data_IF_234600731607
#
_entry.id   IF_234600731607
#
_cell.length_a   1.000
_cell.length_b   1.000
_cell.length_c   1.000
_cell.angle_alpha   90.00
_cell.angle_beta   90.00
_cell.angle_gamma   90.00
#
_symmetry.space_group_name_H-M   'P 1'
#
loop_
_entity.id
_entity.type
_entity.pdbx_description
1 polymer ?
#
# COMPACT_ATOMS: atom_id res chain seq x y z
N UNK A 1 16.02 -2.25 4.23
CA UNK A 1 14.75 -2.17 4.33
C UNK A 1 14.67 -2.60 6.33
N UNK A 2 14.44 -2.08 6.75
CA UNK A 2 14.23 -2.44 8.18
C UNK A 2 13.39 -3.40 8.49
N UNK A 3 13.20 -4.86 9.49
CA UNK A 3 12.45 -5.73 9.40
C UNK A 3 10.51 -5.41 9.81
N UNK A 4 10.41 -3.90 10.74
CA UNK A 4 8.84 -3.85 10.95
C UNK A 4 8.47 -3.07 9.11
N UNK A 5 9.33 -2.37 8.64
CA UNK A 5 8.45 -1.53 7.76
C UNK A 5 8.52 -3.28 6.63
N UNK A 6 9.47 -3.97 6.54
CA UNK A 6 9.37 -5.51 5.99
C UNK A 6 7.91 -5.97 6.03
N UNK A 7 7.99 -6.50 7.27
CA UNK A 7 6.80 -7.00 7.85
C UNK A 7 5.10 -6.49 7.53
N UNK A 8 5.41 -4.70 7.38
CA UNK A 8 4.16 -4.06 7.41
C UNK A 8 3.49 -4.48 5.66
N UNK A 9 5.03 -4.34 4.78
CA UNK A 9 4.81 -4.12 3.55
C UNK A 9 3.93 -5.16 2.51
N UNK A 10 4.63 -6.65 3.56
CA UNK A 10 4.32 -7.62 3.23
C UNK A 10 2.46 -8.18 3.37
N UNK A 11 2.25 -7.47 4.98
CA UNK A 11 1.05 -6.99 5.20
C UNK A 11 -0.22 -6.73 4.42
N UNK A 12 0.52 -5.07 4.15
CA UNK A 12 -0.17 -4.58 2.98
C UNK A 12 -0.55 -5.45 1.48
N UNK A 13 0.28 -5.91 0.96
CA UNK A 13 0.55 -6.83 -0.21
C UNK A 13 -0.50 -7.59 0.16
N UNK A 14 -0.83 -8.55 1.13
CA UNK A 14 -1.82 -9.43 1.60
C UNK A 14 -3.12 -8.83 1.89
N UNK A 15 -3.29 -7.92 2.65
CA UNK A 15 -4.54 -6.92 2.56
C UNK A 15 -5.20 -6.75 1.46
N UNK A 16 -4.58 -6.23 0.46
CA UNK A 16 -4.76 -5.62 -0.93
C UNK A 16 -5.18 -6.83 -1.88
N UNK A 17 -4.20 -8.40 -1.60
CA UNK A 17 -4.55 -9.13 -2.37
C UNK A 17 -5.66 -9.94 -2.09
N UNK A 18 -6.22 -9.71 -0.83
CA UNK A 18 -7.71 -10.17 -0.55
C UNK A 18 -8.66 -8.85 -0.80
N UNK A 19 -8.41 -8.07 -0.98
CA UNK A 19 -9.10 -7.16 -1.36
C UNK A 19 -10.11 -7.44 -2.76
N UNK A 20 -8.78 -7.43 -3.86
CA UNK A 20 -8.81 -7.88 -5.01
C UNK A 20 -9.58 -9.45 -5.41
N UNK A 21 -9.92 -9.99 -3.95
CA UNK A 21 -10.24 -11.28 -4.11
C UNK A 21 -11.56 -11.31 -4.06
N UNK A 22 -12.04 -10.46 -3.70
CA UNK A 22 -13.36 -10.02 -2.89
C UNK A 22 -13.71 -9.47 -4.22
N UNK A 23 -13.21 -8.77 -4.81
CA UNK A 23 -13.96 -8.15 -5.99
C UNK A 23 -13.96 -9.01 -7.16
N UNK A 24 -12.86 -10.12 -7.51
CA UNK A 24 -12.81 -11.18 -8.48
C UNK A 24 -14.17 -12.09 -8.89
N UNK A 25 -14.18 -12.28 -9.87
CA UNK A 25 -15.06 -13.03 -10.69
C UNK A 25 -15.05 -14.43 -9.98
N UNK A 26 -15.94 -15.16 -9.73
CA UNK A 26 -15.87 -16.66 -9.30
C UNK A 26 -14.96 -17.52 -10.19
N UNK A 27 -15.34 -17.33 -11.45
CA UNK A 27 -14.38 -17.84 -13.38
C UNK A 27 -13.45 -17.77 -12.98
N UNK A 28 -12.34 -16.93 -12.57
CA UNK A 28 -10.80 -16.41 -12.21
C UNK A 28 -10.36 -17.61 -10.88
N UNK A 29 -10.06 -18.67 -11.13
CA UNK A 29 -8.82 -19.27 -10.28
C UNK A 29 -6.99 -18.64 -10.57
N UNK A 30 -7.34 -17.91 -9.35
CA UNK A 30 -5.40 -17.53 -9.63
C UNK A 30 -5.00 -17.36 -8.12
N UNK A 31 -3.56 -17.69 -7.97
CA UNK A 31 -2.62 -17.61 -6.67
C UNK A 31 -2.77 -16.44 -5.97
N UNK A 32 -2.73 -15.33 -7.07
CA UNK A 32 -3.49 -13.63 -6.59
C UNK A 32 -3.96 -13.24 -7.55
N UNK A 33 -4.93 -12.60 -7.20
CA UNK A 33 -5.94 -11.29 -7.71
C UNK A 33 -5.66 -10.65 -8.12
N UNK A 34 -4.68 -9.87 -7.29
CA UNK A 34 -4.22 -8.41 -7.53
C UNK A 34 -3.29 -8.44 -9.58
N UNK A 35 -2.94 -8.92 -10.17
CA UNK A 35 -3.21 -8.55 -11.64
C UNK A 35 -4.13 -8.83 -12.88
N UNK A 36 -5.20 -9.47 -11.50
CA UNK A 36 -6.60 -9.52 -12.74
C UNK A 36 -7.33 -8.32 -12.38
N UNK A 37 -7.16 -7.84 -11.28
CA UNK A 37 -8.38 -6.97 -10.54
C UNK A 37 -7.59 -5.28 -11.07
N UNK A 38 -6.02 -5.14 -10.40
CA UNK A 38 -5.28 -4.27 -10.66
C UNK A 38 -4.35 -3.52 -11.87
N UNK A 39 -4.19 -4.84 -12.93
CA UNK A 39 -3.67 -4.99 -14.12
C UNK A 39 -2.07 -4.50 -14.05
N UNK A 40 -1.71 -5.15 -12.82
CA UNK A 40 -0.36 -5.07 -12.88
C UNK A 40 0.34 -6.12 -12.42
N UNK A 41 1.65 -7.01 -12.22
CA UNK A 41 2.17 -7.82 -11.91
C UNK A 41 2.32 -7.96 -10.62
N UNK A 42 2.60 -9.68 -9.50
CA UNK A 42 2.35 -9.45 -8.37
C UNK A 42 3.89 -8.71 -7.92
N UNK A 43 5.17 -8.93 -8.86
CA UNK A 43 6.14 -8.50 -8.74
C UNK A 43 6.44 -6.78 -8.52
N UNK A 44 5.81 -6.24 -9.45
CA UNK A 44 5.39 -4.66 -9.30
C UNK A 44 4.86 -4.54 -8.29
N UNK A 45 3.66 -4.86 -7.79
CA UNK A 45 2.87 -4.54 -6.82
C UNK A 45 3.72 -4.81 -5.86
N UNK A 46 4.16 -5.53 -5.28
CA UNK A 46 4.70 -5.88 -3.96
C UNK A 46 6.22 -4.53 -4.07
N UNK A 47 7.16 -4.65 -5.71
CA UNK A 47 8.51 -3.31 -5.64
C UNK A 47 7.53 -2.05 -5.03
N UNK A 48 6.48 -1.51 -5.47
CA UNK A 48 5.52 -0.31 -5.91
C UNK A 48 5.59 0.00 -4.01
N UNK A 49 4.62 -1.60 -2.94
CA UNK A 49 4.00 -1.24 -2.04
C UNK A 49 5.16 -1.35 -0.73
N UNK A 50 6.52 -1.52 -1.40
CA UNK A 50 7.89 -1.59 -0.67
C UNK A 50 8.73 -0.21 -0.74
N UNK A 51 8.50 0.16 -2.06
CA UNK A 51 9.42 1.68 -2.20
C UNK A 51 8.33 2.76 -1.52
N UNK A 52 6.87 2.73 -1.35
CA UNK A 52 5.95 3.32 -0.66
C UNK A 52 6.69 3.19 0.69
N UNK A 53 6.51 2.34 1.55
CA UNK A 53 6.91 2.21 2.32
C UNK A 53 7.88 2.18 2.90
N UNK A 54 8.88 2.20 1.80
CA UNK A 54 10.74 2.32 2.13
C UNK A 54 10.13 4.75 2.61
N UNK A 55 9.72 4.85 1.84
CA UNK A 55 9.52 6.40 1.51
C UNK A 55 8.55 7.08 2.77
N UNK A 56 7.78 6.03 3.11
CA UNK A 56 7.43 6.84 4.47
C UNK A 56 8.42 6.91 5.91
N UNK A 57 7.76 7.94 6.39
CA UNK A 57 8.61 8.13 7.65
C UNK A 57 9.15 6.94 9.10
N UNK A 58 9.93 6.65 9.07
CA UNK A 58 10.49 5.80 9.94
C UNK A 58 9.25 5.70 11.58
N UNK A 59 9.43 6.86 11.87
CA UNK A 59 8.47 6.90 13.14
C UNK A 59 6.89 6.34 12.86
N UNK A 60 6.55 6.46 11.94
CA UNK A 60 5.45 5.77 11.74
C UNK A 60 5.23 4.05 12.44
N UNK A 61 6.56 3.33 12.37
CA UNK A 61 6.41 2.02 12.55
C UNK A 61 6.89 1.62 13.57
N UNK A 62 7.70 2.69 13.91
CA UNK A 62 8.64 1.94 15.45
C UNK A 62 8.14 3.15 16.58
N UNK A 63 7.42 3.76 16.73
CA UNK A 63 6.71 5.01 17.86
C UNK A 63 5.57 4.28 18.07
N UNK A 64 5.10 3.42 16.94
CA UNK A 64 3.28 3.74 16.84
C UNK A 64 3.27 2.24 17.70
N UNK A 65 2.13 2.10 18.98
CA UNK A 65 1.26 1.05 19.40
C UNK A 65 1.13 0.02 17.72
N UNK A 66 1.51 -1.57 18.64
CA UNK A 66 0.68 -2.28 17.52
C UNK A 66 -0.87 -2.22 17.01
N UNK A 67 -1.83 -1.87 17.40
CA UNK A 67 -3.30 -1.51 17.06
C UNK A 67 -2.91 -0.57 16.40
N UNK A 68 -2.50 0.66 16.44
CA UNK A 68 -2.36 1.54 15.51
C UNK A 68 -1.68 1.05 14.51
N UNK A 69 -0.55 0.14 14.34
CA UNK A 69 0.23 -0.51 13.44
C UNK A 69 -0.84 -1.20 12.12
N UNK A 70 -1.02 -1.74 13.06
CA UNK A 70 -2.24 -2.81 12.02
C UNK A 70 -3.30 -1.58 11.26
N UNK A 71 -4.38 -0.72 11.83
CA UNK A 71 -4.87 0.05 11.44
C UNK A 71 -4.31 1.08 10.51
N UNK A 72 -2.98 1.47 10.92
CA UNK A 72 -2.12 2.43 9.72
C UNK A 72 -1.99 1.21 8.22
N UNK A 73 -1.57 0.51 8.53
CA UNK A 73 -1.30 -1.05 7.36
C UNK A 73 -2.44 -0.78 6.74
N UNK A 74 -4.01 -1.30 7.63
CA UNK A 74 -5.32 -1.53 6.67
C UNK A 74 -5.41 0.07 5.80
N UNK A 75 -5.00 1.07 6.40
CA UNK A 75 -5.46 2.29 5.58
C UNK A 75 -4.40 2.74 4.41
N UNK A 76 -3.17 2.51 4.85
CA UNK A 76 -1.82 2.34 3.51
C UNK A 76 -2.56 1.27 2.54
N UNK A 77 -2.86 0.02 2.92
CA UNK A 77 -3.78 -0.98 1.50
C UNK A 77 -5.32 -0.28 0.73
N UNK A 78 -5.72 0.30 1.65
CA UNK A 78 -6.30 0.76 0.86
C UNK A 78 -6.18 2.11 0.26
N UNK A 79 -5.51 2.85 0.37
CA UNK A 79 -4.66 4.10 0.02
C UNK A 79 -3.97 3.82 -1.90
N UNK A 80 -3.49 2.47 -0.91
CA UNK A 80 -3.05 1.63 -2.15
C UNK A 80 -3.75 1.48 -3.29
N UNK A 81 -4.79 0.93 -3.12
CA UNK A 81 -5.87 -0.19 -4.37
C UNK A 81 -6.34 1.16 -5.17
N UNK A 82 -6.66 2.29 -4.06
CA UNK A 82 -7.60 3.15 -4.98
C UNK A 82 -6.41 4.31 -5.72
N UNK A 83 -5.16 4.00 -5.62
CA UNK A 83 -3.76 4.92 -6.15
C UNK A 83 -3.73 4.16 -7.52
N UNK A 84 -3.72 2.85 -7.30
CA UNK A 84 -3.09 1.92 -8.56
C UNK A 84 -4.77 1.63 -9.42
N UNK A 85 -5.89 1.38 -9.22
CA UNK A 85 -6.83 1.54 -9.57
C UNK A 85 -7.08 2.61 -10.50
N UNK A 86 -6.54 3.66 -10.03
CA UNK A 86 -6.07 5.27 -11.48
C UNK A 86 -5.12 5.23 -12.25
N UNK A 87 -4.12 4.14 -11.62
CA UNK A 87 -2.71 5.14 -12.07
C UNK A 87 -1.64 3.82 -12.95
N UNK A 88 -1.41 4.39 -14.46
CA UNK A 88 -1.18 3.15 -15.00
C UNK A 88 0.64 2.96 -14.67
N UNK A 89 1.21 2.00 -14.42
CA UNK A 89 2.56 1.68 -14.07
C UNK A 89 3.67 2.24 -15.35
N UNK A 90 2.69 2.11 -16.55
CA UNK A 90 3.52 2.02 -17.49
C UNK A 90 3.50 3.63 -18.33
N UNK A 91 2.91 4.96 -17.47
CA UNK A 91 2.90 5.86 -17.72
C UNK A 91 4.08 6.79 -17.28
N UNK A 92 4.61 8.08 -18.29
CA UNK A 92 5.85 8.80 -18.77
C UNK A 92 5.82 9.56 -16.59
N UNK A 93 4.97 9.84 -16.49
CA UNK A 93 4.37 10.93 -15.53
C UNK A 93 4.02 9.89 -13.96
N UNK A 94 4.31 8.71 -14.17
CA UNK A 94 3.91 7.48 -13.13
C UNK A 94 4.48 8.10 -11.97
N UNK A 95 6.20 8.06 -11.84
CA UNK A 95 7.25 8.77 -11.12
C UNK A 95 6.37 9.96 -10.53
N UNK A 96 6.03 10.72 -10.67
CA UNK A 96 5.87 12.03 -10.09
C UNK A 96 4.67 11.86 -9.05
N UNK A 97 3.52 11.29 -10.30
CA UNK A 97 2.33 10.50 -9.04
C UNK A 97 2.60 10.09 -8.27
N UNK A 98 3.26 9.45 -8.23
CA UNK A 98 4.00 8.10 -7.04
C UNK A 98 4.51 9.27 -5.33
N UNK A 99 5.24 9.79 -6.14
CA UNK A 99 5.95 10.77 -5.81
C UNK A 99 5.00 11.81 -4.36
N UNK A 100 3.54 12.59 -5.08
CA UNK A 100 2.62 12.76 -4.73
C UNK A 100 1.55 12.13 -3.94
N UNK A 101 1.68 10.88 -4.57
CA UNK A 101 0.68 9.79 -3.61
C UNK A 101 1.68 9.82 -2.17
N UNK A 102 2.55 9.35 -2.15
CA UNK A 102 3.76 9.25 -0.92
C UNK A 102 3.40 10.55 -0.43
N UNK A 103 3.43 11.67 -0.78
CA UNK A 103 3.50 12.95 0.19
C UNK A 103 2.26 13.12 1.01
N UNK A 104 1.06 12.82 0.22
CA UNK A 104 -0.32 13.03 0.37
C UNK A 104 -0.42 11.79 1.46
N UNK A 105 -0.03 10.57 1.38
CA UNK A 105 0.13 9.58 2.50
C UNK A 105 0.74 9.79 3.55
N UNK A 106 1.80 10.55 3.32
CA UNK A 106 2.27 10.65 4.62
C UNK A 106 1.54 11.97 5.44
N UNK A 107 0.97 13.17 5.29
CA UNK A 107 -0.10 14.39 5.45
C UNK A 107 -0.86 13.12 6.28
N UNK A 108 -1.88 12.53 5.93
CA UNK A 108 -3.17 11.48 5.96
C UNK A 108 -2.64 11.09 6.92
N UNK A 109 -1.47 10.09 7.48
CA UNK A 109 -1.27 9.28 8.11
C UNK A 109 -0.88 10.25 9.75
N UNK A 110 -0.14 11.70 9.62
CA UNK A 110 0.22 12.68 10.55
C UNK A 110 -1.23 13.09 10.99
N UNK A 111 -2.04 13.51 10.07
CA UNK A 111 -3.47 14.08 10.53
C UNK A 111 -4.55 12.92 11.51
N UNK A 112 -3.88 12.00 10.91
CA UNK A 112 -5.40 10.58 11.41
C UNK A 112 -4.51 10.15 12.96
N UNK A 113 -3.12 9.74 12.76
CA UNK A 113 -2.57 8.96 13.88
C UNK A 113 -1.71 9.64 14.74
N UNK A 114 -0.92 10.69 14.34
CA UNK A 114 -0.16 11.35 15.37
C UNK A 114 -0.99 13.33 15.68
N UNK A 115 -1.65 13.81 14.80
CA UNK A 115 -2.02 14.92 15.20
C UNK A 115 -3.60 14.92 16.65
N UNK A 116 -2.60 14.80 17.59
CA UNK A 116 -3.34 15.23 18.49
C UNK A 116 -1.79 15.27 19.77
N UNK A 117 -1.08 16.44 19.86
CA UNK A 117 -0.83 16.78 21.10
C UNK A 117 -2.15 17.68 22.15
#
# INVERSE_FOLDING_TARGET
MHPRKEQSAREIYRIVDQYCESNMHSKYSSSSAIPIVLGVSDSDAQKLIQKIIIALPDCFFYLAKPARINEMVNFIAQQYLLFQAQENIKDELFPSLLINFVNNLVEEIMLRYYSYA
#
